data_IF_847374470288
#
_entry.id   IF_847374470288
#
_cell.length_a   1.000
_cell.length_b   1.000
_cell.length_c   1.000
_cell.angle_alpha   90.00
_cell.angle_beta   90.00
_cell.angle_gamma   90.00
#
_symmetry.space_group_name_H-M   'P 1'
#
loop_
_entity.id
_entity.type
_entity.pdbx_description
1 polymer ?
#
# COMPACT_ATOMS: atom_id res chain seq x y z
N UNK A 1 -36.09 -33.18 -10.09
CA UNK A 1 -37.32 -32.41 -8.75
C UNK A 1 -36.09 -31.59 -8.55
N UNK A 2 -35.80 -30.14 -8.88
CA UNK A 2 -34.17 -29.72 -8.32
C UNK A 2 -35.17 -29.39 -7.03
N UNK A 3 -34.25 -29.73 -5.87
CA UNK A 3 -34.39 -29.46 -4.17
C UNK A 3 -34.48 -27.75 -4.30
N UNK A 4 -35.33 -26.96 -4.59
CA UNK A 4 -34.82 -25.22 -4.37
C UNK A 4 -35.01 -25.06 -2.94
N UNK A 5 -33.88 -25.00 -2.21
CA UNK A 5 -33.61 -24.66 -1.26
C UNK A 5 -34.14 -22.82 -0.70
N UNK A 6 -35.67 -23.07 -0.23
CA UNK A 6 -35.84 -21.25 -0.49
C UNK A 6 -35.43 -20.70 0.48
N UNK A 7 -34.63 -20.80 1.76
CA UNK A 7 -33.88 -20.08 2.21
C UNK A 7 -32.66 -19.68 1.87
N UNK A 8 -32.03 -20.34 1.26
CA UNK A 8 -30.75 -19.55 0.00
C UNK A 8 -31.31 -18.96 -0.96
N UNK A 9 -31.83 -18.78 -1.77
CA UNK A 9 -32.94 -18.25 -2.71
C UNK A 9 -33.28 -16.61 -1.90
N UNK A 10 -33.82 -17.07 -1.01
CA UNK A 10 -33.99 -15.58 -0.30
C UNK A 10 -32.90 -14.62 0.20
N UNK A 11 -31.77 -15.47 0.66
CA UNK A 11 -30.59 -14.92 1.21
C UNK A 11 -29.63 -14.30 0.02
N UNK A 12 -29.39 -15.13 -0.92
CA UNK A 12 -28.90 -14.45 -2.82
C UNK A 12 -29.52 -13.26 -3.33
N UNK A 13 -30.38 -13.11 -3.08
CA UNK A 13 -31.47 -12.23 -4.16
C UNK A 13 -31.05 -11.15 -4.84
N UNK A 14 -29.49 -10.87 -4.16
CA UNK A 14 -28.40 -9.40 -4.39
C UNK A 14 -27.40 -10.03 -5.49
N UNK A 15 -27.33 -11.18 -5.31
CA UNK A 15 -26.04 -11.57 -5.92
C UNK A 15 -25.89 -13.66 -5.09
N UNK A 16 -25.50 -14.40 -6.14
CA UNK A 16 -25.27 -15.65 -5.82
C UNK A 16 -23.80 -15.95 -5.09
N UNK A 17 -22.58 -15.24 -5.92
CA UNK A 17 -21.60 -14.89 -4.94
C UNK A 17 -21.05 -13.87 -4.13
N UNK A 18 -22.20 -13.26 -3.79
CA UNK A 18 -22.40 -12.40 -2.51
C UNK A 18 -21.58 -13.27 -1.25
N UNK A 19 -19.92 -13.14 -0.87
CA UNK A 19 -19.65 -13.72 0.63
C UNK A 19 -20.93 -13.32 1.31
N UNK A 20 -21.61 -12.16 2.12
CA UNK A 20 -22.38 -11.81 2.94
C UNK A 20 -23.53 -13.06 2.79
N UNK A 21 -24.20 -13.00 1.86
CA UNK A 21 -25.51 -13.93 1.26
C UNK A 21 -24.79 -15.15 1.77
N UNK A 22 -23.52 -15.95 0.86
CA UNK A 22 -23.29 -16.99 1.61
C UNK A 22 -22.57 -17.68 3.20
N UNK A 23 -21.85 -16.46 3.66
CA UNK A 23 -21.85 -16.59 5.02
C UNK A 23 -23.36 -16.39 5.59
N UNK A 24 -24.13 -15.32 5.36
CA UNK A 24 -25.79 -15.83 6.32
C UNK A 24 -26.26 -16.95 5.91
N UNK A 25 -26.00 -17.62 4.72
CA UNK A 25 -26.67 -18.99 4.52
C UNK A 25 -26.13 -20.06 5.41
N UNK A 26 -24.51 -20.17 5.46
CA UNK A 26 -23.77 -20.54 6.58
C UNK A 26 -24.15 -20.91 8.23
N UNK A 27 -24.97 -19.39 8.65
CA UNK A 27 -25.44 -18.71 10.08
C UNK A 27 -26.92 -19.91 10.16
N UNK A 28 -27.84 -19.89 9.03
CA UNK A 28 -28.67 -20.29 8.78
C UNK A 28 -28.54 -21.82 8.99
N UNK A 29 -27.54 -22.65 8.45
CA UNK A 29 -27.53 -23.50 8.65
C UNK A 29 -26.67 -24.36 10.35
N UNK A 30 -25.87 -23.68 10.61
CA UNK A 30 -25.82 -23.88 12.03
C UNK A 30 -26.85 -23.67 13.30
N UNK A 31 -27.82 -22.60 13.13
CA UNK A 31 -28.96 -22.21 13.58
C UNK A 31 -29.66 -23.95 13.12
N UNK A 32 -30.20 -24.35 12.47
CA UNK A 32 -30.68 -25.57 11.85
C UNK A 32 -30.11 -26.69 12.54
N UNK A 33 -28.75 -26.96 12.47
CA UNK A 33 -28.42 -27.77 13.36
C UNK A 33 -28.63 -27.99 14.62
N UNK A 34 -28.29 -26.54 15.44
CA UNK A 34 -28.92 -26.78 17.07
C UNK A 34 -30.01 -26.84 16.95
N UNK A 35 -30.73 -26.22 16.54
CA UNK A 35 -32.17 -26.61 16.61
C UNK A 35 -32.56 -28.24 16.33
N UNK A 36 -31.88 -28.70 15.77
CA UNK A 36 -32.08 -30.43 15.00
C UNK A 36 -31.43 -31.41 16.71
N UNK A 37 -30.40 -30.34 16.81
CA UNK A 37 -29.73 -31.17 18.04
C UNK A 37 -31.25 -31.12 19.33
N UNK A 38 -31.44 -29.72 19.52
CA UNK A 38 -32.24 -29.58 20.46
C UNK A 38 -33.59 -30.45 20.71
N UNK A 39 -34.19 -30.45 19.32
CA UNK A 39 -35.28 -31.13 18.96
C UNK A 39 -35.26 -32.54 19.26
N UNK A 40 -34.12 -33.27 19.04
CA UNK A 40 -33.41 -34.67 19.14
C UNK A 40 -33.75 -34.53 20.93
N UNK A 41 -33.00 -33.81 21.46
CA UNK A 41 -32.86 -34.28 22.45
C UNK A 41 -33.92 -33.93 23.88
N UNK A 42 -34.88 -33.01 23.24
CA UNK A 42 -36.39 -33.11 23.94
C UNK A 42 -37.31 -34.23 23.03
N UNK A 43 -37.53 -34.94 22.10
CA UNK A 43 -38.41 -35.78 21.30
C UNK A 43 -37.60 -37.00 21.54
N UNK A 44 -36.69 -37.56 21.99
CA UNK A 44 -35.60 -38.70 21.92
C UNK A 44 -35.53 -39.17 20.05
N UNK A 45 -36.22 -38.72 19.03
CA UNK A 45 -36.10 -38.47 17.61
C UNK A 45 -35.50 -37.54 16.88
N UNK A 46 -33.94 -38.10 15.89
CA UNK A 46 -34.26 -36.96 14.88
C UNK A 46 -35.45 -36.16 14.66
N UNK A 47 -34.94 -34.73 14.05
CA UNK A 47 -36.29 -34.70 13.08
C UNK A 47 -36.48 -34.72 11.77
N UNK A 48 -37.77 -35.12 11.25
CA UNK A 48 -38.14 -35.22 9.90
C UNK A 48 -38.13 -34.17 8.96
N UNK A 49 -38.18 -34.86 7.57
CA UNK A 49 -38.32 -33.92 6.58
C UNK A 49 -39.53 -32.94 7.02
N UNK A 50 -40.88 -33.13 7.26
CA UNK A 50 -41.32 -32.17 7.71
C UNK A 50 -41.64 -31.14 8.35
N UNK A 51 -40.63 -31.67 9.76
CA UNK A 51 -40.28 -30.46 10.96
C UNK A 51 -39.00 -29.59 10.53
N UNK A 52 -38.19 -30.31 9.43
CA UNK A 52 -36.87 -29.75 8.92
C UNK A 52 -37.63 -28.43 7.89
N UNK A 53 -38.81 -28.80 7.18
CA UNK A 53 -39.69 -27.51 6.71
C UNK A 53 -40.40 -26.52 7.48
N UNK A 54 -41.35 -26.68 8.27
CA UNK A 54 -41.63 -26.22 9.55
C UNK A 54 -41.03 -25.07 10.10
N UNK A 55 -39.38 -25.78 10.42
CA UNK A 55 -38.16 -24.70 10.48
C UNK A 55 -38.02 -23.87 9.80
N UNK A 56 -37.95 -24.68 8.75
CA UNK A 56 -37.57 -23.89 7.51
C UNK A 56 -37.88 -22.13 7.37
N UNK A 57 -39.62 -22.36 7.50
CA UNK A 57 -40.41 -21.79 7.31
C UNK A 57 -40.63 -20.82 8.60
N UNK A 58 -40.64 -21.41 9.86
CA UNK A 58 -40.49 -20.64 10.63
C UNK A 58 -39.32 -19.38 10.92
N UNK A 59 -38.11 -19.73 10.27
CA UNK A 59 -36.93 -18.71 10.15
C UNK A 59 -36.87 -18.13 8.96
N UNK A 60 -37.75 -18.32 7.98
CA UNK A 60 -37.92 -17.60 6.92
C UNK A 60 -38.62 -16.14 6.73
N UNK A 61 -39.08 -15.66 7.97
CA UNK A 61 -39.30 -14.04 8.04
C UNK A 61 -38.38 -13.18 7.91
N UNK A 62 -38.76 -11.97 7.26
CA UNK A 62 -38.01 -10.29 6.78
C UNK A 62 -36.89 -10.19 7.72
N UNK A 63 -37.09 -10.39 9.33
CA UNK A 63 -36.60 -10.11 10.59
C UNK A 63 -34.95 -10.90 10.59
N UNK A 64 -35.62 -12.41 10.31
CA UNK A 64 -34.94 -13.32 10.84
C UNK A 64 -33.71 -13.71 9.63
N UNK A 65 -34.23 -13.00 8.67
CA UNK A 65 -33.28 -13.40 7.21
C UNK A 65 -32.38 -12.09 7.06
N UNK A 66 -32.77 -11.27 7.49
CA UNK A 66 -31.71 -9.44 8.01
C UNK A 66 -30.67 -9.66 9.31
N UNK A 67 -31.53 -10.31 10.24
CA UNK A 67 -30.79 -10.72 11.57
C UNK A 67 -29.28 -11.79 10.85
N UNK A 68 -29.28 -12.76 9.91
CA UNK A 68 -28.54 -13.80 9.48
C UNK A 68 -27.51 -13.00 8.38
N UNK A 69 -27.81 -11.66 7.83
CA UNK A 69 -27.08 -11.19 6.97
C UNK A 69 -26.58 -10.27 7.99
N UNK A 70 -26.96 -9.46 9.11
CA UNK A 70 -26.09 -8.64 9.98
C UNK A 70 -25.11 -9.18 10.64
N UNK A 71 -25.31 -10.87 11.05
CA UNK A 71 -24.49 -11.55 11.60
C UNK A 71 -23.61 -11.74 11.21
N UNK A 72 -23.80 -11.92 9.75
CA UNK A 72 -22.93 -12.32 8.58
C UNK A 72 -21.69 -11.60 8.41
N UNK A 73 -22.87 -9.59 8.09
CA UNK A 73 -21.72 -8.26 7.81
C UNK A 73 -20.54 -9.02 9.07
N UNK A 74 -21.06 -8.35 10.32
CA UNK A 74 -20.35 -8.33 11.65
C UNK A 74 -19.41 -9.02 11.47
N UNK A 75 -19.37 -10.18 11.25
CA UNK A 75 -18.41 -11.16 11.43
C UNK A 75 -17.02 -10.85 10.26
N UNK A 76 -17.54 -10.37 9.21
CA UNK A 76 -16.87 -10.22 7.79
C UNK A 76 -15.85 -9.16 8.19
N UNK A 77 -16.60 -8.00 8.91
CA UNK A 77 -15.86 -7.08 9.25
C UNK A 77 -14.78 -7.30 10.96
N UNK A 78 -15.48 -8.03 11.39
CA UNK A 78 -14.12 -8.66 12.37
C UNK A 78 -13.25 -9.23 11.80
N UNK A 79 -13.45 -10.15 10.99
CA UNK A 79 -12.00 -10.76 10.09
C UNK A 79 -11.52 -9.70 9.54
N UNK A 80 -11.67 -8.67 8.45
CA UNK A 80 -11.61 -8.01 7.72
C UNK A 80 -10.35 -7.03 9.02
N UNK A 81 -11.02 -6.55 10.14
CA UNK A 81 -10.12 -5.68 11.29
C UNK A 81 -9.32 -6.47 11.51
N UNK A 82 -9.22 -7.84 11.43
CA UNK A 82 -8.46 -8.74 12.38
C UNK A 82 -7.26 -8.59 11.03
N UNK A 83 -7.15 -9.31 9.94
CA UNK A 83 -6.61 -9.49 8.81
C UNK A 83 -5.40 -7.92 8.93
N UNK A 84 -6.50 -7.08 9.32
CA UNK A 84 -5.46 -5.33 8.54
C UNK A 84 -4.61 -5.95 10.17
N UNK A 85 -5.19 -5.91 11.61
CA UNK A 85 -4.28 -5.83 12.40
C UNK A 85 -3.16 -6.94 12.51
N UNK A 86 -3.14 -8.16 12.35
CA UNK A 86 -2.36 -9.20 11.64
C UNK A 86 -1.29 -8.85 10.60
N UNK A 87 -1.57 -7.57 9.40
CA UNK A 87 -0.90 -7.10 8.69
C UNK A 87 -0.20 -6.00 8.78
N UNK A 88 -0.91 -4.78 9.89
CA UNK A 88 -0.27 -3.81 10.68
C UNK A 88 1.78 -4.16 10.65
N UNK A 89 2.32 -5.72 11.15
CA UNK A 89 3.19 -5.40 11.72
C UNK A 89 4.36 -5.18 10.48
N UNK A 90 4.02 -5.73 9.48
CA UNK A 90 3.98 -5.67 8.06
C UNK A 90 4.57 -4.34 7.43
N UNK A 91 3.64 -3.20 7.64
CA UNK A 91 3.59 -2.07 6.87
C UNK A 91 4.41 -1.00 8.06
N UNK A 92 4.41 -1.30 9.42
CA UNK A 92 5.15 -0.21 10.21
C UNK A 92 6.93 -0.36 10.33
N UNK A 93 7.26 -1.71 9.54
CA UNK A 93 8.87 -2.16 9.17
C UNK A 93 8.58 -1.01 8.01
N UNK A 94 7.94 -1.26 7.18
CA UNK A 94 8.12 -1.30 5.41
C UNK A 94 8.16 0.58 5.67
N UNK A 95 7.46 1.53 6.13
CA UNK A 95 7.06 2.59 6.82
C UNK A 95 8.25 3.05 7.57
N UNK A 96 9.05 2.70 8.37
CA UNK A 96 10.21 2.96 9.45
C UNK A 96 11.14 3.07 8.25
N UNK A 97 11.69 1.95 7.80
CA UNK A 97 12.93 1.51 6.48
C UNK A 97 12.83 2.99 5.99
N UNK A 98 11.64 2.92 5.09
CA UNK A 98 11.49 3.97 4.29
C UNK A 98 11.69 5.72 4.79
N UNK A 99 11.34 5.68 5.85
CA UNK A 99 11.37 6.77 5.98
C UNK A 99 12.47 7.38 6.62
N UNK A 100 13.09 6.33 7.23
CA UNK A 100 14.87 6.34 7.53
C UNK A 100 15.73 6.73 6.26
N UNK A 101 15.89 5.77 5.19
CA UNK A 101 16.54 5.67 4.58
C UNK A 101 16.10 6.84 3.45
N UNK A 102 14.70 7.81 3.60
CA UNK A 102 14.81 9.28 3.04
C UNK A 102 15.48 10.16 3.91
N UNK A 103 15.59 10.02 5.34
CA UNK A 103 15.84 10.58 6.02
C UNK A 103 17.21 11.07 6.12
N UNK A 104 18.12 9.88 6.07
CA UNK A 104 19.80 9.41 5.61
C UNK A 104 20.01 9.83 4.44
N UNK A 105 19.25 9.92 2.85
CA UNK A 105 19.66 10.17 1.70
C UNK A 105 19.68 11.67 1.94
N UNK A 106 18.31 12.45 2.38
CA UNK A 106 18.38 13.95 2.59
C UNK A 106 19.72 14.52 3.49
N UNK A 107 20.20 13.96 4.35
CA UNK A 107 21.58 14.13 5.09
C UNK A 107 22.30 14.51 4.16
N UNK A 108 22.35 13.01 3.53
CA UNK A 108 24.22 12.85 2.82
C UNK A 108 24.18 14.07 1.61
N UNK A 109 22.68 13.92 1.07
CA UNK A 109 22.96 14.83 0.14
C UNK A 109 23.20 16.58 0.24
N UNK A 110 22.46 17.03 1.69
CA UNK A 110 22.78 18.18 2.01
C UNK A 110 24.36 18.27 2.45
N UNK A 111 25.01 17.14 3.26
CA UNK A 111 26.56 17.00 3.57
C UNK A 111 27.39 16.92 2.47
N UNK A 112 26.90 16.55 0.98
CA UNK A 112 27.78 16.40 -0.04
C UNK A 112 27.34 17.83 -0.51
N UNK A 113 26.48 18.44 -0.42
CA UNK A 113 26.11 19.74 -1.03
C UNK A 113 27.30 20.97 -0.54
N UNK A 114 27.53 20.70 0.77
CA UNK A 114 28.28 21.91 1.73
C UNK A 114 29.37 21.53 1.14
N UNK A 115 29.94 20.45 1.14
CA UNK A 115 31.58 19.90 0.93
C UNK A 115 31.14 20.39 -0.63
N UNK A 116 30.30 20.40 -1.53
CA UNK A 116 30.47 20.45 -2.93
C UNK A 116 30.98 21.94 -3.11
N UNK A 117 30.43 22.44 -2.51
CA UNK A 117 30.39 24.16 -2.78
C UNK A 117 31.69 25.04 -1.73
N UNK A 118 32.23 24.47 -0.84
CA UNK A 118 33.42 24.56 -0.20
C UNK A 118 34.37 23.96 -0.99
N UNK A 119 34.43 23.28 -1.50
CA UNK A 119 35.65 22.74 -2.61
C UNK A 119 35.56 23.57 -3.88
N UNK A 120 34.07 24.39 -4.14
CA UNK A 120 34.08 24.92 -5.51
C UNK A 120 34.87 26.50 -5.39
N UNK A 121 34.68 27.11 -3.88
CA UNK A 121 35.16 28.36 -3.83
C UNK A 121 36.61 28.25 -3.63
N UNK A 122 37.07 27.25 -3.04
CA UNK A 122 38.31 27.22 -2.56
C UNK A 122 39.29 26.99 -4.45
N UNK A 123 38.87 26.34 -5.26
CA UNK A 123 39.34 25.99 -6.19
C UNK A 123 39.31 27.34 -7.25
N UNK A 124 38.00 28.02 -6.95
CA UNK A 124 38.15 29.85 -7.58
C UNK A 124 39.10 30.66 -7.01
N UNK A 125 39.54 30.32 -5.83
CA UNK A 125 40.54 31.36 -4.84
C UNK A 125 41.96 31.04 -5.67
N UNK A 126 41.94 29.51 -5.88
CA UNK A 126 43.16 29.57 -5.89
C UNK A 126 43.60 29.76 -7.84
N UNK A 127 42.51 29.70 -8.48
CA UNK A 127 42.60 29.91 -10.36
C UNK A 127 42.74 30.67 -10.52
N UNK A 128 41.90 31.72 -9.50
CA UNK A 128 42.33 33.37 -9.62
C UNK A 128 43.41 34.17 -9.05
N UNK A 129 44.24 32.97 -8.12
CA UNK A 129 45.45 33.48 -7.40
C UNK A 129 46.54 33.42 -8.48
N UNK A 130 46.33 32.37 -9.32
CA UNK A 130 47.34 31.58 -10.39
C UNK A 130 47.41 32.93 -11.13
N UNK A 131 45.95 33.24 -11.36
CA UNK A 131 46.06 33.58 -12.62
C UNK A 131 46.55 35.86 -12.72
N UNK A 132 46.58 35.88 -11.36
CA UNK A 132 47.29 37.44 -11.09
C UNK A 132 48.11 37.42 -11.12
N UNK A 133 48.75 36.14 -10.33
CA UNK A 133 50.20 36.15 -10.41
C UNK A 133 50.76 35.69 -11.89
N UNK A 134 49.95 35.40 -12.89
CA UNK A 134 50.44 35.10 -14.37
C UNK A 134 50.30 36.36 -14.82
N UNK A 135 49.24 36.92 -14.64
CA UNK A 135 49.46 38.34 -15.00
C UNK A 135 50.30 39.64 -14.81
N UNK A 136 50.85 39.27 -13.72
CA UNK A 136 51.60 40.17 -13.36
C UNK A 136 53.04 39.23 -13.58
N UNK A 137 53.18 38.16 -13.60
CA UNK A 137 54.65 37.59 -14.53
C UNK A 137 54.58 38.48 -15.73
N UNK A 138 53.48 38.03 -16.84
CA UNK A 138 53.88 38.92 -17.87
C UNK A 138 54.05 40.47 -17.81
N UNK A 139 53.74 40.89 -16.95
CA UNK A 139 53.73 42.48 -16.85
C UNK A 139 55.04 42.67 -16.96
N UNK A 140 56.04 41.76 -15.47
CA UNK A 140 57.29 42.00 -15.25
C UNK A 140 58.44 41.64 -16.48
N UNK A 141 57.66 40.63 -17.12
CA UNK A 141 59.27 39.91 -18.10
C UNK A 141 59.03 41.28 -19.30
N UNK A 142 57.88 41.85 -19.57
CA UNK A 142 57.54 42.41 -20.53
C UNK A 142 57.60 42.15 -21.93
N UNK A 143 56.88 40.54 -21.76
CA UNK A 143 56.08 39.59 -22.93
C UNK A 143 55.26 40.52 -23.77
N UNK A 144 55.11 41.34 -24.50
CA UNK A 144 54.08 42.05 -25.33
C UNK A 144 53.13 40.81 -26.13
N UNK A 145 52.32 39.81 -25.16
CA UNK A 145 51.47 38.93 -25.73
C UNK A 145 50.91 38.87 -26.77
N UNK A 146 50.45 40.02 -27.44
CA UNK A 146 49.85 40.28 -28.55
C UNK A 146 51.39 40.59 -29.91
N UNK A 147 52.24 40.62 -29.61
CA UNK A 147 53.35 40.24 -30.83
C UNK A 147 53.82 38.98 -30.55
N UNK A 148 53.99 38.16 -29.44
CA UNK A 148 53.82 36.37 -29.54
C UNK A 148 52.57 36.03 -30.67
N UNK A 149 51.50 36.38 -30.47
CA UNK A 149 50.76 35.65 -31.04
C UNK A 149 50.52 36.50 -32.55
N UNK A 150 50.86 37.55 -32.81
CA UNK A 150 51.11 37.85 -34.30
C UNK A 150 52.17 37.33 -35.19
N UNK A 151 53.02 36.75 -34.27
CA UNK A 151 54.53 36.13 -35.48
C UNK A 151 53.77 34.50 -35.50
N UNK A 152 52.91 34.10 -34.42
CA UNK A 152 52.85 32.95 -34.88
C UNK A 152 51.50 32.81 -35.80
N UNK A 153 50.90 33.81 -36.17
CA UNK A 153 49.35 33.93 -37.05
C UNK A 153 50.41 34.63 -38.44
N UNK A 154 51.16 34.07 -39.39
CA UNK A 154 51.27 34.80 -40.33
C UNK A 154 50.53 35.05 -41.36
N UNK A 155 49.43 36.30 -41.06
CA UNK A 155 48.87 36.58 -42.47
C UNK A 155 49.27 36.97 -43.58
N UNK A 156 49.14 35.22 -44.77
CA UNK A 156 49.48 35.53 -45.91
C UNK A 156 48.52 36.20 -46.27
N UNK A 157 48.42 37.38 -46.75
CA UNK A 157 47.91 38.11 -47.80
C UNK A 157 48.10 37.75 -48.96
N UNK A 158 47.27 37.89 -49.74
CA UNK A 158 47.67 38.51 -51.33
C UNK A 158 48.37 39.69 -52.07
#
# INVERSE_FOLDING_TARGET
>A
MSFKNKVFDLLTQDGEDDIEALAAYGLYKRHKRMWAKDFEAENGKPPTPEDDAQFARAVCTTDQLARYRKDAQDILIAFANQSIEDATPQIEVGAITTRIEKAAASIEQQSSFKQQIVSGLISTLITTAALILLAIGIRLFGIDVIDGVRELLPVHSP
#
